data_IF_562951660234
#
_entry.id   IF_562951660234
#
_cell.length_a   1.000
_cell.length_b   1.000
_cell.length_c   1.000
_cell.angle_alpha   90.00
_cell.angle_beta   90.00
_cell.angle_gamma   90.00
#
_symmetry.space_group_name_H-M   'P 1'
#
loop_
_entity.id
_entity.type
_entity.pdbx_description
1 polymer ?
#
# COMPACT_ATOMS: atom_id res chain seq x y z
N UNK A 1 -28.96 -84.44 22.26
CA UNK A 1 -29.21 -84.71 20.36
C UNK A 1 -29.02 -83.38 20.18
N UNK A 2 -27.67 -82.14 19.96
CA UNK A 2 -27.71 -80.59 19.89
C UNK A 2 -27.92 -80.21 18.34
N UNK A 3 -27.81 -80.36 17.60
CA UNK A 3 -27.94 -79.40 16.13
C UNK A 3 -28.65 -77.83 15.74
N UNK A 4 -26.91 -77.61 15.34
CA UNK A 4 -26.58 -76.19 15.97
C UNK A 4 -26.61 -75.54 14.36
N UNK A 5 -28.16 -74.26 14.52
CA UNK A 5 -28.41 -73.48 13.67
C UNK A 5 -26.74 -72.64 12.90
N UNK A 6 -26.46 -72.39 11.94
CA UNK A 6 -25.30 -71.40 11.85
C UNK A 6 -25.41 -70.23 11.72
N UNK A 7 -25.19 -69.36 12.71
CA UNK A 7 -25.68 -68.40 12.81
C UNK A 7 -23.96 -67.53 12.10
N UNK A 8 -23.98 -67.24 10.63
CA UNK A 8 -22.85 -67.16 10.02
C UNK A 8 -22.48 -65.32 10.17
N UNK A 9 -21.61 -65.11 11.66
CA UNK A 9 -21.26 -63.92 11.77
C UNK A 9 -20.34 -63.17 10.88
N UNK A 10 -20.83 -62.42 10.06
CA UNK A 10 -19.88 -61.45 9.10
C UNK A 10 -19.04 -60.73 10.26
N UNK A 11 -18.00 -60.48 10.28
CA UNK A 11 -17.32 -59.44 10.93
C UNK A 11 -17.27 -58.21 10.32
N UNK A 12 -18.03 -57.10 11.15
CA UNK A 12 -18.45 -55.75 11.00
C UNK A 12 -17.34 -54.76 10.02
N UNK A 13 -15.77 -55.06 10.24
CA UNK A 13 -14.62 -55.24 9.92
C UNK A 13 -14.52 -54.77 8.48
N UNK A 14 -15.49 -56.04 7.55
CA UNK A 14 -15.62 -56.48 6.28
C UNK A 14 -16.33 -55.05 5.84
N UNK A 15 -17.32 -54.67 6.44
CA UNK A 15 -18.24 -53.82 5.68
C UNK A 15 -17.90 -52.35 5.59
N UNK A 16 -17.05 -51.84 6.65
CA UNK A 16 -16.34 -50.35 6.39
C UNK A 16 -15.36 -50.14 5.26
N UNK A 17 -14.46 -51.55 4.86
CA UNK A 17 -13.31 -51.42 4.41
C UNK A 17 -13.76 -51.07 2.91
N UNK A 18 -14.91 -52.28 2.49
CA UNK A 18 -15.94 -52.06 1.52
C UNK A 18 -16.56 -50.67 0.89
N UNK A 19 -16.89 -50.27 1.94
CA UNK A 19 -17.41 -48.65 1.85
C UNK A 19 -16.85 -48.19 1.54
N UNK A 20 -15.80 -47.84 2.32
CA UNK A 20 -14.66 -46.82 1.88
C UNK A 20 -14.27 -46.61 0.64
N UNK A 21 -13.46 -47.84 0.19
CA UNK A 21 -12.70 -47.99 -1.17
C UNK A 21 -13.52 -47.77 -2.32
N UNK A 22 -15.19 -47.89 -2.49
CA UNK A 22 -16.43 -47.54 -3.32
C UNK A 22 -16.51 -46.22 -3.06
N UNK A 23 -16.92 -46.01 -1.77
CA UNK A 23 -17.26 -44.22 -1.94
C UNK A 23 -15.97 -43.26 -2.62
N UNK A 24 -14.55 -44.00 -2.32
CA UNK A 24 -13.39 -43.24 -2.88
C UNK A 24 -13.04 -43.52 -4.46
N UNK A 25 -13.99 -44.57 -4.59
CA UNK A 25 -13.66 -44.90 -6.48
C UNK A 25 -14.99 -43.79 -7.16
N UNK A 26 -16.31 -43.96 -6.48
CA UNK A 26 -17.27 -42.87 -7.09
C UNK A 26 -17.06 -41.58 -7.02
N UNK A 27 -16.05 -40.90 -5.77
CA UNK A 27 -15.93 -39.54 -5.85
C UNK A 27 -14.78 -39.57 -6.91
N UNK A 28 -14.09 -40.45 -7.08
CA UNK A 28 -12.88 -39.85 -8.24
C UNK A 28 -13.36 -40.02 -9.81
N UNK A 29 -14.34 -40.49 -10.17
CA UNK A 29 -15.11 -40.79 -11.35
C UNK A 29 -16.17 -39.63 -11.09
N UNK A 30 -16.44 -38.81 -10.54
CA UNK A 30 -17.64 -37.78 -10.28
C UNK A 30 -16.99 -36.68 -10.50
N UNK A 31 -15.07 -37.10 -9.09
CA UNK A 31 -14.11 -35.12 -10.03
C UNK A 31 -13.48 -35.54 -11.38
N UNK A 32 -13.55 -37.11 -11.88
CA UNK A 32 -13.34 -36.20 -13.05
C UNK A 32 -13.90 -36.03 -14.41
N UNK A 33 -15.19 -36.18 -13.99
CA UNK A 33 -16.37 -36.02 -14.82
C UNK A 33 -16.89 -34.68 -14.27
N UNK A 34 -16.98 -34.01 -13.60
CA UNK A 34 -16.73 -31.97 -12.86
C UNK A 34 -15.45 -31.68 -13.75
N UNK A 35 -14.29 -32.26 -13.27
CA UNK A 35 -13.05 -30.94 -13.57
C UNK A 35 -12.72 -31.15 -14.42
N UNK A 36 -12.81 -32.16 -15.42
CA UNK A 36 -12.62 -31.48 -17.03
C UNK A 36 -13.93 -30.59 -17.94
N UNK A 37 -14.81 -30.45 -17.47
CA UNK A 37 -15.79 -29.54 -18.18
C UNK A 37 -16.20 -28.46 -17.51
N UNK A 38 -16.12 -28.06 -15.99
CA UNK A 38 -16.20 -27.14 -15.61
C UNK A 38 -15.27 -25.96 -14.44
N UNK A 39 -14.19 -27.10 -14.05
CA UNK A 39 -13.27 -26.87 -13.22
C UNK A 39 -12.19 -26.05 -13.82
N UNK A 40 -11.87 -27.19 -15.02
CA UNK A 40 -10.24 -26.34 -15.99
C UNK A 40 -11.07 -25.50 -16.73
N UNK A 41 -12.12 -24.99 -17.58
CA UNK A 41 -12.25 -23.54 -18.05
C UNK A 41 -12.42 -22.60 -17.10
N UNK A 42 -13.18 -22.44 -16.35
CA UNK A 42 -12.68 -21.77 -15.07
C UNK A 42 -11.51 -21.65 -14.76
N UNK A 43 -10.61 -22.36 -14.79
CA UNK A 43 -9.49 -22.17 -13.81
C UNK A 43 -8.99 -21.52 -14.93
N UNK A 44 -8.89 -21.56 -16.54
CA UNK A 44 -7.93 -21.14 -17.45
C UNK A 44 -8.85 -19.94 -17.24
N UNK A 45 -10.31 -19.60 -17.12
CA UNK A 45 -10.49 -18.68 -17.34
C UNK A 45 -9.70 -17.26 -16.14
N UNK A 46 -10.12 -17.82 -15.28
CA UNK A 46 -8.98 -16.99 -13.80
C UNK A 46 -8.04 -16.50 -14.35
N UNK A 47 -7.15 -17.86 -14.16
CA UNK A 47 -5.06 -17.31 -15.34
C UNK A 47 -5.61 -16.72 -16.42
N UNK A 48 -6.20 -16.52 -17.16
CA UNK A 48 -6.47 -15.24 -18.43
C UNK A 48 -6.99 -13.75 -17.44
N UNK A 49 -7.55 -13.74 -16.79
CA UNK A 49 -8.17 -13.08 -15.77
C UNK A 49 -6.78 -12.04 -15.22
N UNK A 50 -6.08 -12.93 -13.95
CA UNK A 50 -4.99 -12.58 -13.65
C UNK A 50 -3.94 -12.09 -14.63
N UNK A 51 -3.90 -12.62 -15.53
CA UNK A 51 -2.66 -12.51 -16.21
C UNK A 51 -2.79 -10.77 -17.13
N UNK A 52 -4.70 -10.75 -17.65
CA UNK A 52 -4.73 -9.28 -17.96
C UNK A 52 -4.47 -8.22 -17.30
N UNK A 53 -4.64 -8.62 -15.85
CA UNK A 53 -4.71 -7.49 -14.70
C UNK A 53 -2.95 -7.17 -14.69
N UNK A 54 -2.30 -8.22 -14.80
CA UNK A 54 -0.68 -8.45 -14.09
C UNK A 54 0.04 -7.23 -15.45
N UNK A 55 -1.04 -7.89 -16.58
CA UNK A 55 -0.56 -6.80 -18.24
C UNK A 55 -1.17 -5.32 -18.04
N UNK A 56 -2.20 -5.18 -17.33
CA UNK A 56 -2.45 -3.64 -17.21
C UNK A 56 -1.52 -3.14 -16.08
N UNK A 57 -0.97 -3.87 -14.88
CA UNK A 57 -0.61 -3.21 -13.90
C UNK A 57 0.95 -2.49 -14.63
N UNK A 58 1.51 -3.79 -15.46
CA UNK A 58 2.81 -3.59 -15.95
C UNK A 58 2.98 -2.17 -16.56
N UNK A 59 1.93 -2.34 -17.64
CA UNK A 59 1.81 -1.37 -18.50
C UNK A 59 1.90 0.30 -17.65
N UNK A 60 0.48 0.37 -16.58
CA UNK A 60 0.77 1.63 -16.23
C UNK A 60 2.19 1.81 -15.38
N UNK A 61 2.85 0.71 -14.92
CA UNK A 61 4.82 1.24 -14.66
C UNK A 61 4.94 1.70 -15.76
N UNK A 62 5.39 0.76 -16.75
CA UNK A 62 6.12 1.45 -17.60
C UNK A 62 5.65 3.15 -18.24
N UNK A 63 4.44 3.23 -18.58
CA UNK A 63 4.45 4.52 -19.15
C UNK A 63 4.26 5.41 -17.84
N UNK A 64 4.41 5.29 -16.82
CA UNK A 64 4.96 6.28 -15.56
C UNK A 64 6.67 6.36 -15.41
N UNK A 65 7.17 5.20 -15.41
CA UNK A 65 8.72 5.29 -15.77
C UNK A 65 8.77 5.99 -17.17
N UNK A 66 8.26 5.67 -18.30
CA UNK A 66 8.66 6.22 -19.46
C UNK A 66 8.51 7.93 -19.05
N UNK A 67 7.22 8.41 -19.24
CA UNK A 67 6.75 9.87 -18.50
C UNK A 67 8.28 10.40 -17.56
N UNK A 68 8.53 9.54 -16.63
CA UNK A 68 9.38 10.10 -15.66
C UNK A 68 10.45 10.43 -16.70
N UNK A 69 11.26 9.33 -17.38
CA UNK A 69 12.64 9.76 -18.19
C UNK A 69 12.45 10.50 -19.21
N UNK A 70 11.23 11.01 -19.86
CA UNK A 70 11.18 11.87 -20.95
C UNK A 70 11.21 13.40 -20.29
N UNK A 71 10.22 13.31 -18.92
CA UNK A 71 10.24 14.55 -18.20
C UNK A 71 11.79 14.70 -17.70
N UNK A 72 12.43 13.87 -16.99
CA UNK A 72 14.04 13.86 -16.66
C UNK A 72 14.90 14.49 -18.05
N UNK A 73 14.63 14.04 -18.91
CA UNK A 73 15.62 14.51 -20.45
C UNK A 73 15.27 15.59 -20.97
N UNK A 74 13.98 16.32 -20.65
CA UNK A 74 13.33 17.54 -21.55
C UNK A 74 13.42 18.38 -20.39
N UNK A 75 13.16 18.07 -18.94
CA UNK A 75 13.26 19.14 -18.10
C UNK A 75 14.66 19.09 -17.98
N UNK A 76 15.51 20.56 -19.15
CA UNK A 76 16.40 21.41 -18.36
C UNK A 76 16.21 21.70 -16.84
N UNK A 77 16.66 21.12 -15.67
CA UNK A 77 17.29 21.20 -14.54
C UNK A 77 15.91 21.74 -13.82
N UNK A 78 16.27 22.44 -12.57
CA UNK A 78 15.75 23.90 -11.86
C UNK A 78 16.23 25.05 -11.50
N UNK A 79 17.53 25.02 -11.59
CA UNK A 79 18.66 25.82 -11.53
C UNK A 79 19.31 27.14 -12.32
N UNK A 80 18.01 26.85 -13.89
CA UNK A 80 18.40 27.72 -14.71
C UNK A 80 17.27 28.93 -14.94
N UNK A 81 16.16 28.74 -13.92
CA UNK A 81 14.95 29.29 -14.12
C UNK A 81 14.95 30.37 -13.15
N UNK A 82 15.21 30.04 -12.36
CA UNK A 82 15.56 31.01 -10.91
C UNK A 82 16.82 30.94 -11.45
N UNK A 83 17.03 32.21 -11.78
CA UNK A 83 18.64 32.81 -11.51
C UNK A 83 18.58 33.57 -10.09
N UNK A 84 18.87 32.63 -9.18
CA UNK A 84 19.08 32.70 -7.93
C UNK A 84 20.35 32.95 -7.80
N UNK A 85 20.65 34.59 -7.43
CA UNK A 85 21.93 35.11 -7.35
C UNK A 85 21.70 35.03 -5.58
N UNK A 86 22.72 34.50 -4.79
CA UNK A 86 22.83 34.28 -3.46
C UNK A 86 22.77 35.75 -2.90
N UNK A 87 22.02 35.93 -1.92
CA UNK A 87 21.85 37.37 -1.52
C UNK A 87 23.43 37.59 -0.83
N UNK A 88 24.50 38.48 -1.68
CA UNK A 88 25.31 38.99 -1.41
C UNK A 88 25.34 39.34 0.41
N UNK A 89 26.69 38.95 1.03
CA UNK A 89 26.79 38.50 2.46
C UNK A 89 27.36 40.36 2.23
N UNK A 90 26.56 40.97 2.45
CA UNK A 90 26.95 42.56 2.88
C UNK A 90 27.51 42.87 4.78
N UNK A 91 28.42 42.28 4.74
CA UNK A 91 29.17 41.74 5.87
C UNK A 91 29.15 43.16 6.85
N UNK A 92 28.36 44.25 6.50
CA UNK A 92 27.92 45.84 6.91
C UNK A 92 26.67 45.77 7.38
N UNK A 93 25.90 44.90 7.17
CA UNK A 93 24.58 45.45 7.25
C UNK A 93 23.78 43.72 7.97
N UNK A 94 24.35 43.78 9.04
CA UNK A 94 23.87 42.37 9.55
C UNK A 94 22.33 42.48 10.03
N UNK A 95 22.28 42.82 9.81
CA UNK A 95 20.20 42.21 9.83
C UNK A 95 19.26 43.33 9.12
N UNK A 96 19.86 43.78 8.09
CA UNK A 96 18.42 44.82 7.24
C UNK A 96 18.37 44.29 6.34
N UNK A 97 19.53 43.25 5.47
CA UNK A 97 19.12 42.48 4.48
C UNK A 97 18.26 41.09 4.21
N UNK A 98 17.48 41.15 5.53
CA UNK A 98 16.72 40.14 5.90
C UNK A 98 15.36 40.55 5.36
N UNK A 99 14.72 40.32 4.57
CA UNK A 99 12.82 40.71 4.68
C UNK A 99 11.73 39.60 6.11
N UNK A 100 11.32 40.60 6.28
CA UNK A 100 10.53 39.54 7.11
C UNK A 100 9.41 38.87 6.35
N UNK A 101 9.58 37.32 6.61
CA UNK A 101 9.16 36.14 6.23
C UNK A 101 8.08 35.48 7.62
N UNK A 102 7.09 35.26 6.86
CA UNK A 102 5.83 34.32 7.50
C UNK A 102 5.91 33.42 6.75
N UNK A 103 6.05 32.45 7.46
CA UNK A 103 5.97 30.34 6.74
C UNK A 103 4.65 30.35 7.38
N UNK A 104 3.55 30.24 6.49
CA UNK A 104 2.60 28.95 6.64
C UNK A 104 2.03 27.65 6.98
N UNK A 105 2.15 26.99 7.54
CA UNK A 105 1.68 25.61 7.94
C UNK A 105 0.48 25.30 7.67
N UNK A 106 -0.44 24.68 6.79
CA UNK A 106 -1.61 24.32 7.03
C UNK A 106 -1.25 22.93 7.57
N UNK A 107 -2.38 22.26 8.51
CA UNK A 107 -2.13 21.22 8.79
C UNK A 107 -3.80 20.98 9.27
N UNK A 108 -4.17 19.25 8.93
CA UNK A 108 -5.17 19.29 8.61
C UNK A 108 -5.58 17.43 9.53
N UNK A 109 -5.58 16.82 10.54
CA UNK A 109 -5.52 15.43 11.04
C UNK A 109 -3.68 14.98 10.79
N UNK A 110 -2.65 15.40 10.66
CA UNK A 110 -1.35 15.04 10.35
C UNK A 110 -0.76 14.83 11.58
N UNK A 111 -1.00 13.96 12.46
CA UNK A 111 -0.72 14.30 13.84
C UNK A 111 1.34 13.17 13.94
N UNK A 112 1.55 12.55 12.93
CA UNK A 112 2.52 12.05 12.66
C UNK A 112 3.96 13.17 12.34
N UNK A 113 3.54 13.76 11.38
CA UNK A 113 4.34 14.70 10.23
C UNK A 113 4.16 16.37 10.97
N UNK A 114 3.36 16.62 12.24
CA UNK A 114 3.45 18.05 12.54
C UNK A 114 4.56 18.48 13.90
N UNK A 115 5.49 17.26 14.11
CA UNK A 115 6.45 18.21 14.74
C UNK A 115 7.94 17.98 13.78
N UNK A 116 7.56 17.31 12.96
CA UNK A 116 8.48 17.77 12.10
C UNK A 116 8.49 18.38 10.99
N UNK A 117 7.00 18.90 10.64
CA UNK A 117 7.30 20.56 9.60
C UNK A 117 7.51 21.83 10.68
N UNK A 118 6.79 21.61 11.93
CA UNK A 118 7.17 23.03 12.56
C UNK A 118 8.57 22.83 12.98
N UNK A 119 8.94 21.86 13.54
CA UNK A 119 10.89 21.74 13.26
C UNK A 119 11.60 22.02 12.13
N UNK A 120 11.18 21.67 11.36
CA UNK A 120 12.08 22.14 9.87
C UNK A 120 11.77 23.42 9.71
N UNK A 121 10.54 24.26 9.64
CA UNK A 121 10.36 25.49 9.33
C UNK A 121 11.33 26.25 10.36
N UNK A 122 10.94 25.78 11.54
CA UNK A 122 12.29 26.74 12.71
C UNK A 122 13.55 26.36 12.90
N UNK A 123 14.05 25.54 11.92
CA UNK A 123 15.78 25.50 12.03
C UNK A 123 16.02 26.06 10.45
N UNK A 124 14.80 26.98 9.77
CA UNK A 124 15.40 27.74 8.70
C UNK A 124 16.53 28.89 9.12
N UNK A 125 17.54 28.61 8.21
CA UNK A 125 18.23 29.79 8.05
C UNK A 125 18.23 31.37 7.93
N UNK A 126 17.24 31.76 9.11
CA UNK A 126 16.78 33.03 8.80
C UNK A 126 16.74 33.47 10.38
N UNK A 127 17.23 35.41 10.35
CA UNK A 127 16.80 35.96 11.67
C UNK A 127 16.14 35.94 12.52
N UNK A 128 15.93 34.59 13.08
CA UNK A 128 14.60 34.45 14.09
C UNK A 128 13.73 36.08 14.72
N UNK A 129 14.27 37.16 14.70
CA UNK A 129 13.73 38.21 14.79
C UNK A 129 12.75 38.43 13.61
N UNK A 130 12.88 38.39 12.64
CA UNK A 130 12.11 38.17 11.52
C UNK A 130 11.68 36.95 10.82
N UNK A 131 12.00 35.92 10.98
CA UNK A 131 10.96 34.76 10.50
C UNK A 131 9.31 34.37 11.69
N UNK A 132 8.42 34.68 10.83
CA UNK A 132 7.10 34.26 11.62
C UNK A 132 6.67 32.65 11.14
N UNK A 133 6.05 31.90 12.10
CA UNK A 133 5.96 30.66 11.75
C UNK A 133 4.12 30.91 12.36
N UNK A 134 3.54 30.58 11.11
CA UNK A 134 1.96 30.55 11.47
C UNK A 134 1.50 28.84 10.95
N UNK A 135 1.22 28.00 11.97
CA UNK A 135 0.37 26.81 11.99
C UNK A 135 -1.15 27.31 11.91
N UNK A 136 -1.19 26.68 10.81
CA UNK A 136 -3.20 26.59 10.42
C UNK A 136 -3.99 25.76 10.89
N UNK A 137 -4.18 25.26 11.86
CA UNK A 137 -4.53 23.92 11.88
C UNK A 137 -6.32 23.63 12.04
N UNK A 138 -6.81 22.85 11.17
CA UNK A 138 -7.97 23.30 10.84
C UNK A 138 -8.84 21.45 11.56
N UNK A 139 -7.38 20.86 12.63
CA UNK A 139 -7.60 19.32 12.68
C UNK A 139 -9.38 19.29 13.67
N UNK A 140 -10.19 18.44 13.34
CA UNK A 140 -11.49 18.28 14.14
C UNK A 140 -11.13 17.21 14.75
N UNK A 141 -10.03 16.25 14.85
CA UNK A 141 -10.06 15.26 15.72
C UNK A 141 -9.46 15.61 17.32
N UNK A 142 -10.35 15.35 18.22
CA UNK A 142 -10.22 15.50 19.60
C UNK A 142 -8.72 15.00 20.11
N UNK A 143 -8.15 13.94 20.00
CA UNK A 143 -7.00 13.40 20.28
C UNK A 143 -5.43 14.70 19.60
N UNK A 144 -5.76 15.16 18.97
CA UNK A 144 -4.55 15.97 18.26
C UNK A 144 -4.71 17.25 18.86
N UNK A 145 -6.16 17.41 19.44
CA UNK A 145 -5.95 18.78 20.14
C UNK A 145 -6.13 19.07 21.69
N UNK A 146 -5.59 17.84 22.37
CA UNK A 146 -5.18 17.85 23.64
C UNK A 146 -3.78 17.64 23.79
N UNK A 147 -3.08 17.17 22.58
CA UNK A 147 -1.69 16.91 22.88
C UNK A 147 -0.74 18.34 22.52
N UNK A 148 -1.49 19.27 22.04
CA UNK A 148 -1.11 20.94 22.07
C UNK A 148 -1.46 21.74 23.39
N UNK A 149 -1.51 21.17 24.14
CA UNK A 149 -1.51 21.81 25.90
C UNK A 149 -0.97 21.14 26.91
N UNK A 150 0.81 21.28 26.54
CA UNK A 150 1.77 20.75 27.91
C UNK A 150 2.95 21.74 27.48
#
# INVERSE_FOLDING_TARGET
MAEVSPKVMIPESFQFQVSSSDIAGQLTLIWELLKAPLIVPLLTLGVYICLAMSLMLFMERVYMGIVIILVKLFWKKPDKRYKWEPMQDDLESGNLNFPVVLVQIPMFNEREVYKLSIGAASNLSWPADRLVIQVLDDSTDPAIKLSKSV
#
